data_IF_995548672943
#
_entry.id   IF_995548672943
#
_cell.length_a   1.000
_cell.length_b   1.000
_cell.length_c   1.000
_cell.angle_alpha   90.00
_cell.angle_beta   90.00
_cell.angle_gamma   90.00
#
_symmetry.space_group_name_H-M   'P 1'
#
loop_
_entity.id
_entity.type
_entity.pdbx_description
1 polymer ?
#
# COMPACT_ATOMS: atom_id res chain seq x y z
N UNK A 1 -9.61 19.73 -28.40
CA UNK A 1 -8.45 20.00 -27.33
C UNK A 1 -8.10 19.20 -25.75
N UNK A 2 -7.86 17.68 -26.52
CA UNK A 2 -7.46 17.29 -25.04
C UNK A 2 -6.33 16.91 -24.58
N UNK A 3 -6.77 17.72 -23.16
CA UNK A 3 -6.06 17.99 -22.53
C UNK A 3 -5.68 16.85 -21.40
N UNK A 4 -4.71 15.93 -21.98
CA UNK A 4 -4.09 14.90 -20.67
C UNK A 4 -5.30 13.63 -20.67
N UNK A 5 -6.21 13.13 -21.63
CA UNK A 5 -6.96 12.14 -21.39
C UNK A 5 -5.91 11.09 -21.63
N UNK A 6 -5.81 10.41 -20.83
CA UNK A 6 -5.64 9.18 -20.67
C UNK A 6 -6.36 7.43 -20.60
N UNK A 7 -6.45 6.51 -21.58
CA UNK A 7 -7.37 5.85 -21.41
C UNK A 7 -7.13 4.42 -21.04
N UNK A 8 -7.79 3.98 -20.15
CA UNK A 8 -7.54 2.74 -19.32
C UNK A 8 -8.32 0.94 -19.98
N UNK A 9 -7.80 0.35 -20.38
CA UNK A 9 -8.99 -0.58 -20.80
C UNK A 9 -10.13 -1.21 -19.86
N UNK A 10 -11.02 -1.75 -19.80
CA UNK A 10 -11.72 -2.40 -19.48
C UNK A 10 -11.30 -3.02 -18.41
N UNK A 11 -10.72 -4.22 -18.80
CA UNK A 11 -9.86 -5.43 -18.20
C UNK A 11 -9.15 -4.66 -16.92
N UNK A 12 -8.55 -3.51 -17.25
CA UNK A 12 -7.49 -3.32 -16.35
C UNK A 12 -8.35 -2.41 -15.21
N UNK A 13 -9.29 -1.56 -15.59
CA UNK A 13 -10.42 -1.18 -14.32
C UNK A 13 -10.87 -2.14 -13.64
N UNK A 14 -11.31 -3.17 -14.04
CA UNK A 14 -11.97 -4.04 -13.24
C UNK A 14 -10.58 -4.81 -12.19
N UNK A 15 -9.72 -5.05 -13.26
CA UNK A 15 -8.25 -4.87 -11.63
C UNK A 15 -7.55 -4.20 -10.49
N UNK A 16 -8.09 -2.85 -11.11
CA UNK A 16 -7.94 -1.63 -10.53
C UNK A 16 -9.05 -1.44 -9.24
N UNK A 17 -9.97 -2.02 -9.82
CA UNK A 17 -11.61 -2.00 -9.06
C UNK A 17 -12.04 -0.11 -8.86
N UNK A 18 -11.80 -0.14 -10.19
CA UNK A 18 -12.18 1.55 -10.27
C UNK A 18 -13.57 1.78 -11.36
N UNK A 19 -14.51 2.44 -10.68
CA UNK A 19 -15.61 2.63 -11.80
C UNK A 19 -16.07 4.41 -12.21
N UNK A 20 -16.46 4.32 -13.01
CA UNK A 20 -16.44 5.47 -13.48
C UNK A 20 -16.68 6.74 -12.11
N UNK A 21 -15.93 8.01 -11.85
CA UNK A 21 -16.50 8.76 -10.96
C UNK A 21 -15.54 8.69 -9.55
N UNK A 22 -14.90 7.07 -9.18
CA UNK A 22 -14.07 6.93 -8.60
C UNK A 22 -12.39 8.03 -8.57
N UNK A 23 -12.12 7.81 -7.21
CA UNK A 23 -11.04 9.18 -7.23
C UNK A 23 -9.28 7.67 -7.42
N UNK A 24 -8.65 8.04 -7.90
CA UNK A 24 -7.71 7.37 -8.53
C UNK A 24 -6.34 8.22 -7.92
N UNK A 25 -5.29 7.66 -7.05
CA UNK A 25 -4.29 7.96 -6.66
C UNK A 25 -2.82 7.93 -8.28
N UNK A 26 -2.45 8.65 -8.57
CA UNK A 26 -0.81 8.76 -8.78
C UNK A 26 0.20 8.64 -8.24
N UNK A 27 0.95 7.54 -8.04
CA UNK A 27 1.77 6.82 -7.43
C UNK A 27 3.71 7.32 -7.97
N UNK A 28 4.27 8.14 -7.82
CA UNK A 28 5.54 8.21 -8.94
C UNK A 28 6.94 8.08 -7.98
N UNK A 29 7.49 6.99 -8.35
CA UNK A 29 8.53 6.43 -7.73
C UNK A 29 9.88 6.35 -8.73
N UNK A 30 10.59 7.76 -8.90
CA UNK A 30 11.67 7.60 -10.14
C UNK A 30 10.98 7.99 -10.99
N UNK A 31 11.23 7.16 -11.94
CA UNK A 31 10.91 7.30 -13.61
C UNK A 31 9.71 5.88 -14.12
N UNK A 32 8.82 5.42 -12.98
CA UNK A 32 8.12 4.92 -12.71
C UNK A 32 6.59 5.46 -12.17
N UNK A 33 5.82 4.82 -12.86
CA UNK A 33 4.33 5.68 -12.71
C UNK A 33 3.07 4.61 -12.38
N UNK A 34 2.62 4.69 -11.01
CA UNK A 34 1.53 3.77 -10.59
C UNK A 34 0.29 4.19 -10.13
N UNK A 35 -0.93 3.41 -10.75
CA UNK A 35 -2.02 4.01 -10.66
C UNK A 35 -2.54 2.98 -9.78
N UNK A 36 -3.51 3.49 -8.51
CA UNK A 36 -4.02 2.74 -7.13
C UNK A 36 -5.43 3.48 -7.30
N UNK A 37 -6.01 2.78 -6.33
CA UNK A 37 -7.34 3.21 -5.76
C UNK A 37 -7.37 3.83 -4.59
N UNK A 38 -7.16 5.32 -4.77
CA UNK A 38 -6.98 6.29 -3.18
C UNK A 38 -7.67 5.18 -2.10
N UNK A 39 -8.79 4.81 -2.09
CA UNK A 39 -9.04 4.38 -0.92
C UNK A 39 -8.22 2.92 -0.62
N UNK A 40 -7.92 2.24 -0.96
CA UNK A 40 -6.99 0.80 -0.81
C UNK A 40 -5.68 1.20 -0.70
N UNK A 41 -5.05 2.74 -1.46
CA UNK A 41 -4.01 3.24 -1.25
C UNK A 41 -3.47 3.76 0.16
N UNK A 42 -4.71 4.38 0.29
CA UNK A 42 -4.73 5.15 1.81
C UNK A 42 -4.12 3.66 3.23
N UNK A 43 -4.92 2.84 3.03
CA UNK A 43 -5.45 1.85 4.05
C UNK A 43 -4.16 0.69 3.83
N UNK A 44 -3.22 0.51 2.89
CA UNK A 44 -1.98 0.21 2.17
C UNK A 44 -0.98 0.96 3.23
N UNK A 45 -0.84 2.34 3.01
CA UNK A 45 -0.08 3.05 3.99
C UNK A 45 0.08 3.13 5.24
N UNK A 46 -1.43 3.39 5.70
CA UNK A 46 -1.44 3.53 7.09
C UNK A 46 -1.00 2.04 8.35
N UNK A 47 -1.31 0.75 6.92
CA UNK A 47 -0.66 -0.48 7.72
C UNK A 47 0.48 -0.79 7.11
N UNK A 48 1.86 -0.07 6.34
CA UNK A 48 2.49 -0.51 6.56
C UNK A 48 3.50 0.36 7.21
N UNK A 49 2.97 1.87 7.59
CA UNK A 49 3.33 2.75 8.48
C UNK A 49 3.13 1.61 10.14
N UNK A 50 2.14 1.29 10.33
CA UNK A 50 2.00 0.82 11.30
C UNK A 50 2.77 -0.93 11.67
N UNK A 51 3.28 -1.13 10.47
CA UNK A 51 4.04 -2.16 10.39
C UNK A 51 5.46 -2.55 10.75
N UNK A 52 5.77 -0.88 10.34
CA UNK A 52 7.29 -0.30 10.68
C UNK A 52 7.84 0.28 12.00
N UNK A 53 6.40 1.05 12.83
CA UNK A 53 6.58 1.15 13.98
C UNK A 53 6.56 -0.14 15.22
N UNK A 54 6.10 -1.33 14.73
CA UNK A 54 6.55 -2.59 15.09
C UNK A 54 8.04 -3.08 15.17
N UNK A 55 8.43 -2.41 15.21
CA UNK A 55 10.10 -3.08 15.83
C UNK A 55 9.75 -4.32 16.69
N UNK A 56 9.78 -5.24 16.53
CA UNK A 56 9.87 -6.44 17.73
C UNK A 56 11.08 -5.71 19.17
N UNK A 57 11.23 -5.03 19.52
CA UNK A 57 11.64 -5.02 20.44
C UNK A 57 11.59 -5.92 21.93
N UNK A 58 12.79 -7.21 21.59
CA UNK A 58 13.76 -8.13 22.52
C UNK A 58 12.90 -8.37 23.99
N UNK A 59 12.49 -9.05 24.36
CA UNK A 59 12.92 -9.65 25.25
C UNK A 59 11.87 -11.05 25.04
N UNK A 60 12.52 -12.47 25.15
CA UNK A 60 13.24 -12.91 26.78
C UNK A 60 13.71 -14.24 26.21
N UNK A 61 15.12 -13.85 26.88
CA UNK A 61 16.32 -14.93 26.72
C UNK A 61 15.88 -15.61 27.75
N UNK A 62 15.49 -16.86 27.78
CA UNK A 62 15.15 -17.93 28.37
C UNK A 62 16.46 -18.27 29.48
N UNK A 63 16.79 -17.96 29.97
CA UNK A 63 18.08 -18.23 30.66
C UNK A 63 17.64 -19.53 31.91
N UNK A 64 18.28 -20.55 31.88
CA UNK A 64 17.97 -21.73 32.59
C UNK A 64 18.44 -21.22 34.15
N UNK A 65 17.41 -21.49 35.29
CA UNK A 65 18.18 -21.73 36.55
C UNK A 65 17.38 -22.95 37.20
N UNK A 66 17.88 -23.97 37.15
CA UNK A 66 17.69 -25.13 37.31
C UNK A 66 18.00 -24.94 39.19
N UNK A 67 16.71 -24.73 40.39
CA UNK A 67 17.41 -25.25 41.87
C UNK A 67 17.30 -26.06 41.99
N UNK A 68 18.47 -27.15 42.38
CA UNK A 68 18.34 -28.20 42.87
C UNK A 68 17.48 -28.29 44.90
#
# INVERSE_FOLDING_TARGET
>A
MTKGQVTIPKDVRGVLGVASGDRVTFVVEGNTVRIANSAVYAMQILQQEMAQEAEPRSSIHSSRISLS
#
